data_IF_015627905278
#
_entry.id   IF_015627905278
#
_cell.length_a   1.000
_cell.length_b   1.000
_cell.length_c   1.000
_cell.angle_alpha   90.00
_cell.angle_beta   90.00
_cell.angle_gamma   90.00
#
_symmetry.space_group_name_H-M   'P 1'
#
loop_
_entity.id
_entity.type
_entity.pdbx_description
1 polymer ?
#
# COMPACT_ATOMS: atom_id res chain seq x y z
N UNK A 1 -1.65 -7.75 -1.07
CA UNK A 1 -2.06 -6.22 -0.21
C UNK A 1 -3.01 -5.58 -1.94
N UNK A 2 -3.75 -4.68 -1.31
CA UNK A 2 -5.19 -4.24 -2.40
C UNK A 2 -4.35 -4.30 -3.82
N UNK A 3 -3.41 -3.43 -3.70
CA UNK A 3 -2.68 -3.67 -5.36
C UNK A 3 -2.27 -4.52 -5.88
N UNK A 4 -2.43 -5.89 -5.29
CA UNK A 4 -1.96 -7.28 -5.58
C UNK A 4 -3.36 -8.03 -6.04
N UNK A 5 -4.18 -7.04 -6.04
CA UNK A 5 -5.60 -8.02 -6.28
C UNK A 5 -6.51 -8.41 -4.87
N UNK A 6 -5.58 -8.55 -3.61
CA UNK A 6 -6.49 -8.81 -2.50
C UNK A 6 -7.49 -7.74 -2.33
N UNK A 7 -8.67 -8.11 -2.27
CA UNK A 7 -10.02 -7.67 -1.47
C UNK A 7 -9.93 -6.84 -0.49
N UNK A 8 -11.07 -5.75 0.12
CA UNK A 8 -10.95 -5.43 1.10
C UNK A 8 -11.09 -6.03 2.24
N UNK A 9 -12.20 -7.25 2.35
CA UNK A 9 -12.11 -8.33 3.38
C UNK A 9 -10.72 -8.93 3.64
N UNK A 10 -10.39 -9.53 2.53
CA UNK A 10 -9.04 -10.25 2.85
C UNK A 10 -8.46 -9.45 3.61
N UNK A 11 -7.55 -8.23 3.03
CA UNK A 11 -6.67 -7.77 4.02
C UNK A 11 -7.08 -7.27 5.15
N UNK A 12 -8.33 -7.08 5.81
CA UNK A 12 -9.09 -6.77 6.90
C UNK A 12 -8.71 -8.00 7.69
N UNK A 13 -8.82 -9.05 7.67
CA UNK A 13 -8.77 -10.27 7.98
C UNK A 13 -7.49 -10.30 8.58
N UNK A 14 -6.62 -10.53 6.88
CA UNK A 14 -5.06 -10.88 7.13
C UNK A 14 -4.73 -9.55 7.98
N UNK A 15 -4.52 -8.64 8.25
CA UNK A 15 -4.19 -7.46 9.24
C UNK A 15 -5.01 -7.52 10.43
N UNK A 16 -5.76 -7.68 10.87
CA UNK A 16 -6.83 -7.71 12.24
C UNK A 16 -6.93 -6.31 12.37
N UNK A 17 -7.61 -5.46 11.42
CA UNK A 17 -8.12 -4.14 11.44
C UNK A 17 -9.34 -3.63 10.75
N UNK A 18 -10.23 -3.11 10.78
CA UNK A 18 -11.60 -2.83 10.35
C UNK A 18 -11.43 -2.53 9.16
N UNK A 19 -12.28 -3.06 8.18
CA UNK A 19 -12.94 -2.93 6.63
C UNK A 19 -12.68 -1.53 6.26
N UNK A 20 -13.36 -0.71 7.17
CA UNK A 20 -13.26 0.69 6.99
C UNK A 20 -12.07 1.53 7.19
N UNK A 21 -10.98 1.03 8.15
CA UNK A 21 -9.60 1.17 7.81
C UNK A 21 -9.09 0.90 6.82
N UNK A 22 -9.16 -0.02 6.46
CA UNK A 22 -8.17 -0.27 5.16
C UNK A 22 -8.91 0.61 3.89
N UNK A 23 -10.05 1.18 3.73
CA UNK A 23 -11.06 1.72 2.73
C UNK A 23 -9.90 2.92 2.82
N UNK A 24 -9.65 3.58 4.20
CA UNK A 24 -9.49 4.67 4.37
C UNK A 24 -7.92 4.74 3.88
N UNK A 25 -6.76 3.99 4.22
CA UNK A 25 -5.76 3.44 3.80
C UNK A 25 -5.67 3.45 2.35
N UNK A 26 -6.52 3.23 1.05
CA UNK A 26 -6.79 3.18 0.26
C UNK A 26 -6.69 4.68 -0.48
N UNK A 27 -7.65 5.18 0.10
CA UNK A 27 -7.43 7.01 -0.09
C UNK A 27 -6.15 7.90 0.00
N UNK A 28 -5.74 7.65 1.36
CA UNK A 28 -4.62 7.73 1.98
C UNK A 28 -3.19 7.49 0.89
N UNK A 29 -2.82 6.46 0.54
CA UNK A 29 -2.47 5.95 -0.61
C UNK A 29 -2.48 6.46 -1.63
N UNK A 30 -3.71 7.27 -2.39
CA UNK A 30 -3.80 7.67 -3.83
C UNK A 30 -3.24 9.11 -3.66
N UNK A 31 -4.00 9.31 -2.09
CA UNK A 31 -3.42 11.39 -1.97
C UNK A 31 -1.78 10.95 -2.31
N UNK A 32 -1.48 10.32 -1.46
CA UNK A 32 0.30 10.53 -1.39
C UNK A 32 0.94 10.29 -2.29
N UNK A 33 0.44 9.25 -3.46
CA UNK A 33 1.00 9.06 -4.76
C UNK A 33 0.55 9.92 -5.89
N UNK A 34 -0.51 10.41 -5.32
CA UNK A 34 -0.97 11.46 -6.27
C UNK A 34 -1.85 11.01 -7.51
N UNK A 35 -2.26 9.79 -7.44
CA UNK A 35 -3.15 9.19 -8.77
C UNK A 35 -4.39 7.90 -8.47
N UNK A 36 -5.29 7.80 -9.18
CA UNK A 36 -6.29 6.86 -8.92
C UNK A 36 -6.20 5.83 -9.61
N UNK A 37 -5.12 5.30 -10.44
CA UNK A 37 -4.60 4.46 -11.52
C UNK A 37 -4.20 3.13 -10.29
N UNK A 38 -4.46 2.67 -9.93
CA UNK A 38 -3.80 1.06 -9.21
C UNK A 38 -2.92 0.41 -9.58
N UNK A 39 -2.36 0.39 -11.28
CA UNK A 39 -1.19 -0.26 -11.77
C UNK A 39 -0.17 1.24 -11.30
N UNK A 40 0.24 2.07 -11.27
CA UNK A 40 0.48 3.40 -11.52
C UNK A 40 0.74 3.01 -9.95
N UNK A 41 0.50 2.83 -9.25
CA UNK A 41 0.70 2.89 -7.59
C UNK A 41 1.29 1.67 -7.43
N UNK A 42 1.24 0.28 -8.16
CA UNK A 42 1.86 -0.95 -7.90
C UNK A 42 3.11 -0.98 -8.47
N UNK A 43 3.35 -0.53 -9.35
CA UNK A 43 4.67 -0.18 -10.04
C UNK A 43 5.64 0.88 -9.38
N UNK A 44 5.15 2.02 -9.04
CA UNK A 44 5.67 2.80 -7.99
C UNK A 44 6.50 2.20 -6.45
N UNK A 45 5.51 1.82 -5.77
CA UNK A 45 5.49 1.16 -4.56
C UNK A 45 6.57 -0.12 -4.96
N UNK A 46 6.62 -0.74 -6.04
CA UNK A 46 7.62 -1.83 -6.55
C UNK A 46 8.93 -1.56 -6.72
N UNK A 47 9.07 -0.52 -7.54
CA UNK A 47 10.12 0.44 -7.97
C UNK A 47 10.90 1.20 -6.90
N UNK A 48 10.34 1.95 -5.65
CA UNK A 48 10.53 2.10 -4.06
C UNK A 48 11.09 1.04 -3.45
N UNK A 49 10.78 0.20 -3.71
CA UNK A 49 11.26 -1.18 -2.58
C UNK A 49 12.06 -1.95 -3.36
N UNK A 50 12.00 -1.95 -4.66
CA UNK A 50 13.56 -2.31 -5.34
C UNK A 50 15.07 -1.01 -5.24
N UNK A 51 14.64 -0.53 -5.50
CA UNK A 51 15.73 1.24 -4.97
C UNK A 51 16.15 1.25 -3.86
N UNK A 52 15.44 0.95 -2.91
CA UNK A 52 15.56 1.50 -1.19
C UNK A 52 16.26 0.25 -0.57
N UNK A 53 16.17 -0.91 -1.27
CA UNK A 53 16.27 -2.16 -0.53
C UNK A 53 17.61 -2.32 -0.09
N UNK A 54 17.70 -2.96 1.14
CA UNK A 54 19.39 -2.49 2.06
C UNK A 54 19.40 -1.07 2.37
N UNK A 55 18.26 0.08 2.11
CA UNK A 55 18.77 1.11 2.83
C UNK A 55 18.33 1.37 4.68
N UNK A 56 18.93 1.16 5.39
CA UNK A 56 18.52 1.42 6.68
C UNK A 56 18.69 2.52 7.31
N UNK A 57 17.61 3.12 7.21
CA UNK A 57 17.57 4.38 8.16
C UNK A 57 17.15 4.17 9.69
N UNK A 58 18.21 4.51 10.64
CA UNK A 58 18.09 4.84 11.78
C UNK A 58 16.87 4.64 12.23
N UNK A 59 16.70 2.76 12.48
CA UNK A 59 15.62 2.49 13.36
C UNK A 59 15.62 3.11 14.81
N UNK A 60 15.41 4.20 15.36
CA UNK A 60 15.42 4.48 16.90
C UNK A 60 14.02 4.52 17.21
#
# INVERSE_FOLDING_TARGET
>A
MWMAGQGTIQISDQMNIKAKTVSSHKGNIKRKIKTHNKQVIYHVVRLTDNVTNGIFVNMR
#
